data_IF_324476049704
#
_entry.id   IF_324476049704
#
_cell.length_a   1.000
_cell.length_b   1.000
_cell.length_c   1.000
_cell.angle_alpha   90.00
_cell.angle_beta   90.00
_cell.angle_gamma   90.00
#
_symmetry.space_group_name_H-M   'P 1'
#
loop_
_entity.id
_entity.type
_entity.pdbx_description
1 polymer ?
#
# COMPACT_ATOMS: atom_id res chain seq x y z
N UNK A 1 20.34 -6.02 -14.92
CA UNK A 1 19.76 -4.84 -14.28
C UNK A 1 20.41 -4.68 -13.18
N UNK A 2 20.79 -3.04 -12.75
CA UNK A 2 20.86 -2.83 -11.30
C UNK A 2 19.98 -3.09 -10.01
N UNK A 3 20.29 -4.07 -9.16
CA UNK A 3 19.36 -4.24 -7.88
C UNK A 3 18.87 -3.56 -7.39
N UNK A 4 17.31 -2.95 -7.20
CA UNK A 4 17.20 -2.27 -6.36
C UNK A 4 17.57 -2.82 -5.28
N UNK A 5 18.05 -1.45 -3.96
CA UNK A 5 18.21 -1.68 -2.67
C UNK A 5 17.11 -2.28 -2.30
N UNK A 6 17.35 -3.07 -1.44
CA UNK A 6 16.53 -3.87 -0.46
C UNK A 6 15.91 -2.92 0.88
N UNK A 7 14.79 -2.29 0.87
CA UNK A 7 14.29 -1.40 1.74
C UNK A 7 13.84 -2.41 3.36
N UNK A 8 14.15 -2.15 4.25
CA UNK A 8 13.79 -2.91 5.69
C UNK A 8 12.84 -1.82 6.45
N UNK A 9 11.84 -1.88 6.60
CA UNK A 9 11.25 -0.99 7.72
C UNK A 9 10.84 -2.00 8.96
N UNK A 10 11.68 -1.17 9.93
CA UNK A 10 11.58 -1.87 11.34
C UNK A 10 10.13 -0.99 11.80
N UNK A 11 9.55 -1.93 12.39
CA UNK A 11 7.78 -1.29 12.93
C UNK A 11 7.54 -1.73 14.49
N UNK A 12 7.28 -1.27 15.53
CA UNK A 12 6.92 -1.24 16.92
C UNK A 12 5.05 -2.06 17.19
N UNK A 13 4.75 -2.22 18.19
CA UNK A 13 3.26 -2.46 18.10
C UNK A 13 2.75 -0.56 18.21
N UNK A 14 1.82 -0.33 17.23
CA UNK A 14 0.76 1.04 17.04
C UNK A 14 1.67 1.59 16.30
N UNK A 15 3.26 1.36 15.64
CA UNK A 15 3.69 2.51 14.93
C UNK A 15 3.46 2.48 13.30
N UNK A 16 1.91 2.06 13.11
CA UNK A 16 1.55 3.05 11.69
C UNK A 16 2.16 1.60 10.69
N UNK A 17 2.64 0.38 11.04
CA UNK A 17 3.10 -0.40 9.77
C UNK A 17 2.42 -0.77 8.87
N UNK A 18 0.91 -0.90 8.76
CA UNK A 18 -0.20 -1.47 7.86
C UNK A 18 0.07 0.02 7.04
N UNK A 19 -0.11 0.95 7.68
CA UNK A 19 -0.06 2.49 6.97
C UNK A 19 0.93 2.51 5.93
N UNK A 20 2.26 2.89 6.49
CA UNK A 20 3.18 2.26 5.55
C UNK A 20 3.60 1.79 4.35
N UNK A 21 3.28 0.70 4.97
CA UNK A 21 2.99 -0.83 3.71
C UNK A 21 1.86 -0.50 2.37
N UNK A 22 0.88 0.37 2.76
CA UNK A 22 -0.50 0.54 2.06
C UNK A 22 0.20 1.73 1.27
N UNK A 23 1.14 2.57 2.05
CA UNK A 23 1.37 4.50 1.15
C UNK A 23 2.38 3.71 0.87
N UNK A 24 3.43 2.47 0.57
CA UNK A 24 4.72 2.09 -0.02
C UNK A 24 4.16 1.64 -1.00
N UNK A 25 2.51 0.54 -1.44
CA UNK A 25 1.75 -0.12 -2.20
C UNK A 25 1.51 1.29 -3.39
N UNK A 26 0.63 2.01 -2.69
CA UNK A 26 0.00 3.12 -3.62
C UNK A 26 1.11 3.74 -4.48
N UNK A 27 2.39 4.37 -3.38
CA UNK A 27 3.72 4.87 -4.17
C UNK A 27 3.64 4.00 -5.92
N UNK A 28 4.16 2.53 -5.52
CA UNK A 28 4.06 1.57 -6.47
C UNK A 28 3.13 1.55 -7.91
N UNK A 29 1.75 1.80 -7.36
CA UNK A 29 0.90 1.33 -8.29
C UNK A 29 0.95 2.76 -8.98
N UNK A 30 0.98 3.73 -8.45
CA UNK A 30 0.99 5.43 -9.38
C UNK A 30 2.04 5.49 -10.09
N UNK A 31 3.29 4.95 -10.06
CA UNK A 31 4.32 4.86 -10.80
C UNK A 31 4.39 4.79 -12.00
N UNK A 32 3.58 3.91 -12.97
CA UNK A 32 3.29 4.25 -14.25
C UNK A 32 1.84 3.03 -14.19
N UNK A 33 1.72 2.80 -15.69
CA UNK A 33 0.53 2.42 -16.00
C UNK A 33 0.77 0.84 -16.08
N UNK A 34 -0.31 0.03 -15.35
CA UNK A 34 -0.39 -1.39 -15.14
C UNK A 34 0.32 -1.65 -14.28
N UNK A 35 0.93 -1.03 -13.66
CA UNK A 35 1.68 -1.48 -12.65
C UNK A 35 1.72 -2.22 -10.71
N UNK A 36 -0.07 -2.24 -11.17
CA UNK A 36 -0.69 -3.18 -10.00
C UNK A 36 -0.15 -4.67 -10.60
N UNK A 37 0.19 -5.19 -11.74
CA UNK A 37 0.36 -6.14 -12.48
C UNK A 37 1.91 -6.57 -11.70
N UNK A 38 2.79 -5.84 -11.62
CA UNK A 38 3.89 -5.91 -11.04
C UNK A 38 3.87 -6.01 -9.30
N UNK A 39 2.72 -5.78 -8.56
CA UNK A 39 3.18 -6.05 -7.54
C UNK A 39 2.95 -6.86 -6.43
N UNK A 40 3.43 -8.03 -6.13
CA UNK A 40 2.98 -8.66 -4.78
C UNK A 40 3.44 -8.80 -3.28
N UNK A 41 2.33 -8.16 -2.82
CA UNK A 41 2.15 -7.97 -1.47
C UNK A 41 1.52 -9.41 -0.36
N UNK A 42 2.74 -10.13 0.20
CA UNK A 42 2.45 -11.14 0.99
C UNK A 42 1.98 -10.54 2.41
N UNK A 43 1.22 -10.74 3.16
CA UNK A 43 0.75 -11.16 4.25
C UNK A 43 1.18 -12.44 5.61
N UNK A 44 1.06 -12.14 6.39
CA UNK A 44 0.71 -13.48 7.58
C UNK A 44 -0.89 -14.42 7.55
N UNK A 45 -1.99 -13.26 7.56
CA UNK A 45 -3.24 -13.54 7.63
C UNK A 45 -4.10 -13.75 6.18
N UNK A 46 -4.56 -14.19 6.04
CA UNK A 46 -5.95 -13.44 5.25
C UNK A 46 -6.75 -12.47 5.63
N UNK A 47 -7.17 -12.45 6.89
CA UNK A 47 -7.76 -11.31 7.49
C UNK A 47 -6.76 -9.80 7.30
N UNK A 48 -5.41 -9.99 7.73
CA UNK A 48 -4.55 -8.70 7.36
C UNK A 48 -4.29 -8.65 5.75
N UNK A 49 -4.41 -9.58 4.98
CA UNK A 49 -4.57 -9.20 3.31
C UNK A 49 -5.94 -7.94 2.74
N UNK A 50 -6.86 -8.62 3.63
CA UNK A 50 -8.15 -8.34 3.36
C UNK A 50 -8.04 -6.37 3.94
N UNK A 51 -7.57 -6.65 4.66
CA UNK A 51 -7.59 -4.85 5.49
C UNK A 51 -6.71 -3.80 4.95
N UNK A 52 -5.44 -4.53 4.27
CA UNK A 52 -4.70 -4.25 3.63
C UNK A 52 -5.10 -3.66 2.48
N UNK A 53 -5.87 -4.57 1.46
CA UNK A 53 -6.53 -4.37 0.51
C UNK A 53 -7.72 -3.41 0.33
N UNK A 54 -8.48 -3.75 1.55
CA UNK A 54 -9.74 -2.75 1.32
C UNK A 54 -9.29 -1.25 1.50
N UNK A 55 -8.02 -0.84 2.31
CA UNK A 55 -7.59 0.04 2.44
C UNK A 55 -7.07 0.70 1.52
N UNK A 56 -6.26 0.08 0.56
CA UNK A 56 -5.59 0.75 -1.37
C UNK A 56 -7.28 1.08 -1.78
N UNK A 57 -8.02 0.32 -1.76
CA UNK A 57 -9.40 0.77 -2.89
C UNK A 57 -9.91 1.72 -1.95
N UNK A 58 -10.20 2.14 -1.29
CA UNK A 58 -10.66 3.31 -0.43
C UNK A 58 -10.22 4.09 -0.83
N UNK A 59 -8.69 4.37 -0.60
CA UNK A 59 -7.57 5.75 -0.66
C UNK A 59 -7.96 5.69 -3.09
N UNK A 60 -8.21 4.74 -3.12
CA UNK A 60 -8.11 4.95 -5.00
C UNK A 60 -9.43 5.60 -5.12
N UNK A 61 -10.50 4.79 -4.71
CA UNK A 61 -12.05 5.59 -4.75
C UNK A 61 -11.78 7.16 -4.13
N UNK A 62 -11.27 7.45 -3.17
CA UNK A 62 -11.42 9.28 -2.92
C UNK A 62 -10.83 9.39 -4.00
N UNK A 63 -9.14 9.20 -3.97
CA UNK A 63 -8.68 10.12 -4.85
C UNK A 63 -9.53 10.02 -6.43
N UNK A 64 -10.20 9.21 -6.83
CA UNK A 64 -10.98 9.03 -8.18
C UNK A 64 -11.81 10.03 -7.70
N UNK A 65 -12.79 9.72 -6.87
CA UNK A 65 -13.32 11.17 -6.81
C UNK A 65 -13.58 12.55 -6.66
N UNK A 66 -12.00 12.84 -6.15
CA UNK A 66 -11.41 13.94 -5.98
C UNK A 66 -12.19 14.09 -4.13
N UNK A 67 -12.35 12.99 -3.79
CA UNK A 67 -12.84 13.47 -2.20
C UNK A 67 -11.50 13.32 -1.29
N UNK A 68 -11.17 14.43 -0.84
CA UNK A 68 -9.92 14.38 0.41
C UNK A 68 -10.15 13.84 1.32
N UNK A 69 -11.47 13.65 2.18
CA UNK A 69 -11.41 12.88 3.32
C UNK A 69 -10.83 11.08 3.56
N UNK A 70 -10.87 10.68 2.42
CA UNK A 70 -10.46 9.19 2.17
C UNK A 70 -8.99 9.32 2.24
N UNK A 71 -8.43 9.36 3.20
CA UNK A 71 -6.39 9.02 3.75
C UNK A 71 -6.40 8.27 3.80
N UNK A 72 -5.08 7.34 3.79
CA UNK A 72 -4.51 6.82 4.31
C UNK A 72 -4.77 6.80 5.52
N UNK A 73 -4.78 6.00 6.83
CA UNK A 73 -5.37 6.54 8.14
C UNK A 73 -4.52 4.99 8.95
#
# INVERSE_FOLDING_TARGET
MPQQPLKILQASAGSGKTFSLTAHYLTLLLSGENKYREILAVTFTNKATEEMKSRILEVLEGLAKGDRSKKIE
#
